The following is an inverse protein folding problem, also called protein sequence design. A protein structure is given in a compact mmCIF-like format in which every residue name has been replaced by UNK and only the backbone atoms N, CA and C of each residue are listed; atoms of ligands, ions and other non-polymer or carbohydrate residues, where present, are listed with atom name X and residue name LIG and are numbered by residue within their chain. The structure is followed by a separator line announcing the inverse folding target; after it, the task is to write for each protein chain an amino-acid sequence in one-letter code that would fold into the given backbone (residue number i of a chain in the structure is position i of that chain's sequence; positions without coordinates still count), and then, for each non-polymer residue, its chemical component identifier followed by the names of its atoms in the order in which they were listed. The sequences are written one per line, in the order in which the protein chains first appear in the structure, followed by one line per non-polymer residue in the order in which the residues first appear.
data_IF_994688584473
#
_entry.id   IF_994688584473
#
_cell.length_a   1.000
_cell.length_b   1.000
_cell.length_c   1.000
_cell.angle_alpha   90.00
_cell.angle_beta   90.00
_cell.angle_gamma   90.00
#
_symmetry.space_group_name_H-M   'P 1'
#
loop_
_entity.id
_entity.type
_entity.pdbx_description
1 polymer ?
#
# COMPACT_ATOMS: atom_id res chain seq x y z
N UNK A 1 36.41 36.45 10.67
CA UNK A 1 36.71 35.14 9.70
C UNK A 1 35.93 34.33 10.22
N UNK A 2 34.50 34.33 9.53
CA UNK A 2 33.14 32.93 9.73
C UNK A 2 33.41 32.11 8.67
N UNK A 3 33.97 31.21 9.19
CA UNK A 3 34.28 29.83 8.23
C UNK A 3 32.82 29.30 8.04
N UNK A 4 32.76 29.38 6.30
CA UNK A 4 31.74 28.78 5.61
C UNK A 4 32.12 27.09 5.75
N UNK A 5 31.01 26.60 6.55
CA UNK A 5 30.98 24.91 6.78
C UNK A 5 31.02 24.78 4.83
N UNK A 6 31.89 24.16 4.82
CA UNK A 6 31.42 23.62 3.53
C UNK A 6 31.11 22.24 4.13
N UNK A 7 29.13 21.98 3.87
CA UNK A 7 28.65 21.01 3.85
C UNK A 7 28.82 20.47 2.59
N UNK A 8 28.85 18.83 2.42
CA UNK A 8 28.96 18.03 1.28
C UNK A 8 27.69 18.32 0.45
N UNK A 9 27.56 18.24 -0.88
CA UNK A 9 26.44 18.20 -1.85
C UNK A 9 25.41 16.81 -0.96
N UNK A 10 26.25 15.76 -1.32
CA UNK A 10 25.20 14.70 -0.83
C UNK A 10 24.42 14.77 0.08
N UNK A 11 24.82 15.33 1.56
CA UNK A 11 24.44 15.64 2.75
C UNK A 11 23.26 16.60 2.42
N UNK A 12 23.38 17.74 1.87
CA UNK A 12 22.23 18.71 1.59
C UNK A 12 21.28 18.40 0.81
N UNK A 13 21.47 16.91 -0.66
CA UNK A 13 20.22 16.56 -1.19
C UNK A 13 19.40 15.82 -0.43
N UNK A 14 20.30 14.68 0.36
CA UNK A 14 19.12 13.94 1.68
C UNK A 14 18.86 14.95 2.46
N UNK A 15 19.31 16.03 3.07
CA UNK A 15 18.02 16.66 3.86
C UNK A 15 17.44 17.37 3.36
N UNK A 16 17.27 18.02 1.98
CA UNK A 16 16.51 18.25 1.43
C UNK A 16 14.94 17.02 0.92
N UNK A 17 15.77 16.17 0.74
CA UNK A 17 14.30 14.96 0.47
C UNK A 17 13.71 14.51 1.54
N UNK A 18 14.48 14.26 2.50
CA UNK A 18 13.94 14.36 4.12
C UNK A 18 12.63 15.60 4.44
N UNK A 19 13.33 16.73 4.27
CA UNK A 19 12.65 17.90 4.18
C UNK A 19 10.87 17.51 3.61
N UNK A 20 10.96 17.13 2.18
CA UNK A 20 9.81 17.18 0.83
C UNK A 20 8.81 16.22 1.65
N UNK A 21 9.42 14.93 2.05
CA UNK A 21 9.12 13.86 2.35
C UNK A 21 8.16 14.19 3.79
N UNK A 22 8.90 14.86 4.83
CA UNK A 22 8.08 14.97 5.91
C UNK A 22 7.14 16.43 5.24
N UNK A 23 7.38 17.40 4.46
CA UNK A 23 5.84 18.18 4.24
C UNK A 23 4.59 16.87 3.63
N UNK A 24 4.98 16.40 2.87
CA UNK A 24 4.35 15.13 2.14
C UNK A 24 3.42 14.72 3.22
N UNK A 25 4.12 13.82 4.00
CA UNK A 25 3.53 13.44 5.03
C UNK A 25 2.55 14.20 6.28
N UNK A 26 3.32 15.61 6.69
CA UNK A 26 2.42 16.24 7.16
C UNK A 26 1.06 16.30 6.31
N UNK A 27 1.16 16.96 5.31
CA UNK A 27 0.16 17.36 4.56
C UNK A 27 -1.23 16.58 3.90
N UNK A 28 -0.83 15.33 3.82
CA UNK A 28 -1.32 13.68 4.04
C UNK A 28 -2.11 13.55 5.36
N UNK A 29 -1.69 13.63 6.43
CA UNK A 29 -2.47 13.36 7.55
C UNK A 29 -2.98 14.09 8.30
N UNK A 30 -2.56 16.05 8.05
CA UNK A 30 -3.31 16.96 8.68
C UNK A 30 -4.58 17.34 7.75
N UNK A 31 -4.41 17.32 6.14
CA UNK A 31 -5.46 18.24 5.42
C UNK A 31 -6.00 17.20 4.52
N UNK A 32 -5.25 16.22 4.07
CA UNK A 32 -5.73 15.04 3.89
C UNK A 32 -7.17 14.22 4.46
N UNK A 33 -7.08 14.44 5.65
CA UNK A 33 -8.29 13.62 5.87
C UNK A 33 -9.75 14.27 6.53
N UNK A 34 -9.97 15.88 5.58
CA UNK A 34 -11.04 16.55 5.47
C UNK A 34 -11.70 16.44 3.83
N UNK A 35 -10.57 15.90 2.61
CA UNK A 35 -10.72 16.03 1.75
C UNK A 35 -11.13 14.98 1.03
N UNK A 36 -12.17 14.76 0.50
CA UNK A 36 -12.51 13.00 -0.09
C UNK A 36 -11.54 12.61 -1.33
N UNK A 37 -11.65 11.60 -1.66
CA UNK A 37 -11.22 11.07 -2.97
C UNK A 37 -11.32 11.25 -3.51
N UNK A 38 -10.85 11.71 -4.80
CA UNK A 38 -11.23 12.25 -6.02
C UNK A 38 -12.28 10.68 -6.88
N UNK A 39 -13.79 11.45 -6.72
CA UNK A 39 -14.28 10.56 -7.49
C UNK A 39 -14.92 10.92 -9.43
N UNK A 40 -13.94 12.07 -9.57
CA UNK A 40 -14.00 12.36 -10.92
C UNK A 40 -12.64 12.15 -12.01
N UNK A 41 -11.81 11.13 -11.22
CA UNK A 41 -10.89 10.47 -11.74
C UNK A 41 -11.71 9.68 -13.27
N UNK A 42 -11.33 10.05 -14.52
CA UNK A 42 -11.55 9.41 -15.67
C UNK A 42 -10.68 8.22 -16.07
N UNK A 43 -9.93 7.80 -15.54
CA UNK A 43 -9.15 6.76 -15.88
C UNK A 43 -7.68 7.18 -16.73
N UNK A 44 -7.33 8.26 -17.67
CA UNK A 44 -6.86 9.08 -18.07
C UNK A 44 -5.56 8.92 -17.40
N UNK A 45 -4.45 8.52 -18.03
CA UNK A 45 -2.74 8.82 -17.47
C UNK A 45 -2.49 10.04 -17.19
N UNK A 46 -1.39 10.20 -16.38
CA UNK A 46 -1.37 11.69 -16.18
C UNK A 46 -0.17 12.11 -16.83
N UNK A 47 -0.22 13.58 -16.75
CA UNK A 47 0.69 13.94 -17.73
C UNK A 47 2.48 13.75 -17.66
N UNK A 48 2.72 13.49 -16.16
CA UNK A 48 3.88 13.31 -15.72
C UNK A 48 4.17 11.40 -15.88
N UNK A 49 3.20 10.82 -16.54
CA UNK A 49 3.25 9.54 -16.70
C UNK A 49 4.70 8.78 -17.14
N UNK A 50 5.46 7.90 -17.08
CA UNK A 50 6.35 7.32 -17.86
C UNK A 50 6.26 6.35 -17.75
N UNK A 51 6.34 5.65 -19.45
CA UNK A 51 6.50 4.27 -19.51
C UNK A 51 7.16 3.55 -19.30
N UNK A 52 8.54 3.69 -19.25
CA UNK A 52 9.95 3.24 -18.73
C UNK A 52 10.34 3.06 -17.10
N UNK A 53 9.82 4.21 -16.75
CA UNK A 53 9.66 3.94 -15.01
C UNK A 53 8.80 3.25 -14.72
N UNK A 54 7.83 3.34 -15.06
CA UNK A 54 6.67 2.21 -14.89
C UNK A 54 6.91 0.80 -14.91
N UNK A 55 7.46 0.55 -16.58
CA UNK A 55 8.04 -0.87 -16.90
C UNK A 55 9.02 -1.22 -15.65
N UNK A 56 9.78 -0.29 -14.96
CA UNK A 56 11.17 -0.53 -14.15
C UNK A 56 10.43 -1.05 -12.55
N UNK A 57 9.84 -0.57 -12.78
CA UNK A 57 8.49 -1.01 -11.02
C UNK A 57 7.68 -2.08 -11.48
N UNK A 58 7.39 -2.76 -12.63
CA UNK A 58 6.82 -3.98 -12.82
C UNK A 58 8.28 -5.09 -12.84
N UNK A 59 9.29 -5.03 -13.22
CA UNK A 59 10.71 -5.43 -13.36
C UNK A 59 10.87 -6.36 -11.42
N UNK A 60 11.26 -4.58 -10.95
CA UNK A 60 11.43 -4.53 -9.32
C UNK A 60 10.14 -5.70 -8.97
N UNK A 61 9.07 -5.88 -9.38
CA UNK A 61 7.93 -6.22 -8.64
C UNK A 61 8.69 -7.68 -8.66
N UNK A 62 8.57 -7.97 -10.23
CA UNK A 62 8.83 -9.61 -10.64
C UNK A 62 10.13 -10.40 -10.22
N UNK A 63 11.32 -9.61 -9.54
CA UNK A 63 12.38 -10.12 -9.06
C UNK A 63 12.47 -10.17 -7.64
N UNK A 64 11.26 -9.09 -6.69
CA UNK A 64 11.06 -9.73 -5.38
C UNK A 64 9.60 -10.28 -5.30
N UNK A 65 9.43 -11.08 -5.90
CA UNK A 65 7.43 -11.71 -5.78
C UNK A 65 6.79 -11.59 -4.49
N UNK A 66 7.83 -13.11 -3.79
CA UNK A 66 7.58 -13.24 -2.63
C UNK A 66 7.72 -12.16 -1.31
N UNK A 67 9.10 -11.61 -1.33
CA UNK A 67 9.24 -10.57 -0.75
C UNK A 67 7.81 -9.25 -0.19
N UNK A 68 7.83 -9.33 -1.58
CA UNK A 68 6.80 -7.95 -1.84
C UNK A 68 4.81 -8.57 -1.41
N UNK A 69 5.21 -9.33 -1.25
CA UNK A 69 4.04 -9.93 -1.03
C UNK A 69 3.94 -10.49 0.66
N UNK A 70 5.35 -10.35 0.79
CA UNK A 70 5.09 -10.22 2.45
C UNK A 70 5.28 -8.96 3.14
N UNK A 71 5.41 -7.81 2.51
CA UNK A 71 5.55 -6.97 2.56
C UNK A 71 4.14 -5.89 2.79
N UNK A 72 3.02 -6.30 1.70
CA UNK A 72 1.99 -5.99 1.48
C UNK A 72 0.82 -6.55 2.52
N UNK A 73 1.53 -8.01 2.94
CA UNK A 73 0.60 -8.48 3.29
C UNK A 73 0.64 -7.99 4.95
N UNK A 74 1.98 -7.44 5.38
CA UNK A 74 2.42 -6.82 6.62
C UNK A 74 1.86 -5.36 6.94
N UNK A 75 1.47 -4.59 5.20
CA UNK A 75 1.07 -3.36 5.36
C UNK A 75 -0.88 -3.21 5.54
N UNK A 76 -1.30 -4.42 4.53
CA UNK A 76 -2.46 -4.48 5.13
C UNK A 76 -3.07 -4.89 6.39
N UNK A 77 -2.74 -5.32 7.63
CA UNK A 77 -2.52 -5.69 8.57
C UNK A 77 -2.72 -3.71 9.46
N UNK A 78 -1.48 -3.79 9.09
CA UNK A 78 -1.26 -2.02 9.93
C UNK A 78 -2.96 -1.43 9.40
N UNK A 79 -3.28 -1.06 7.86
CA UNK A 79 -3.87 -0.48 7.42
C UNK A 79 -5.28 -0.74 8.44
N UNK A 80 -5.76 -1.78 8.90
CA UNK A 80 -6.90 -2.52 9.28
C UNK A 80 -6.83 -1.24 10.65
N UNK A 81 -5.91 -1.08 11.59
CA UNK A 81 -5.62 -0.15 12.66
C UNK A 81 -6.02 1.12 12.45
N UNK A 82 -6.46 1.42 11.28
CA UNK A 82 -6.67 3.00 11.03
C UNK A 82 -8.18 2.87 10.80
N UNK A 83 -8.94 3.09 11.97
CA UNK A 83 -10.21 2.88 12.33
C UNK A 83 -11.29 3.86 10.86
N UNK A 84 -11.00 4.91 10.56
CA UNK A 84 -11.66 5.32 9.20
C UNK A 84 -11.71 4.46 7.68
N UNK A 85 -10.85 3.57 7.82
CA UNK A 85 -10.58 2.85 6.61
C UNK A 85 -11.24 1.40 7.28
N UNK A 86 -11.17 1.03 8.32
CA UNK A 86 -12.03 -0.33 9.19
C UNK A 86 -13.27 -0.38 9.17
N UNK A 87 -13.83 0.86 9.25
CA UNK A 87 -15.16 1.32 9.19
C UNK A 87 -16.48 0.95 8.05
N UNK A 88 -15.18 1.09 6.95
CA UNK A 88 -15.57 1.04 5.07
C UNK A 88 -15.64 -0.44 5.02
N UNK A 89 -14.35 -1.31 5.51
CA UNK A 89 -14.64 -2.73 5.48
C UNK A 89 -15.59 -3.24 6.18
N UNK A 90 -15.82 -2.51 7.37
CA UNK A 90 -17.10 -3.39 7.97
C UNK A 90 -18.47 -3.55 7.61
N UNK A 91 -18.72 -1.94 7.04
CA UNK A 91 -19.96 -1.48 6.31
C UNK A 91 -19.74 -2.45 4.91
N UNK A 92 -18.71 -2.87 4.32
CA UNK A 92 -18.96 -4.06 3.05
C UNK A 92 -19.18 -5.17 2.90
N UNK A 93 -19.17 -5.83 4.53
CA UNK A 93 -19.38 -7.10 5.06
C UNK A 93 -18.68 -7.91 3.77
N UNK A 94 -17.43 -7.96 3.39
CA UNK A 94 -17.00 -8.66 2.74
C UNK A 94 -15.50 -9.26 2.96
N UNK A 95 -15.35 -9.07 4.43
CA UNK A 95 -13.86 -9.37 5.17
C UNK A 95 -14.11 -9.82 6.73
N UNK A 96 -15.29 -9.84 7.12
CA UNK A 96 -15.27 -10.03 8.23
C UNK A 96 -14.93 -11.24 9.01
N UNK A 97 -15.32 -12.22 8.33
CA UNK A 97 -15.33 -14.13 8.40
C UNK A 97 -13.86 -14.38 7.51
N UNK A 98 -13.14 -15.85 7.59
CA UNK A 98 -12.39 -16.45 7.23
C UNK A 98 -12.45 -16.34 5.14
N UNK A 99 -13.93 -16.56 4.96
CA UNK A 99 -13.94 -17.22 3.78
C UNK A 99 -14.13 -15.52 3.04
N UNK A 100 -14.97 -14.53 3.66
CA UNK A 100 -15.64 -13.66 2.88
C UNK A 100 -13.67 -12.50 2.43
N UNK A 101 -13.07 -12.98 3.39
CA UNK A 101 -11.91 -12.34 3.69
C UNK A 101 -10.76 -12.96 2.55
N UNK A 102 -10.63 -14.48 2.58
CA UNK A 102 -9.87 -14.79 1.40
C UNK A 102 -10.61 -14.67 0.21
N UNK A 103 -11.93 -14.62 -0.18
CA UNK A 103 -12.55 -13.98 -1.29
C UNK A 103 -11.91 -12.76 -1.78
N UNK A 104 -12.02 -11.34 -1.03
CA UNK A 104 -11.35 -10.86 -1.06
C UNK A 104 -10.66 -10.53 -1.41
N UNK A 105 -9.93 -10.81 -0.39
CA UNK A 105 -8.13 -10.61 -0.64
C UNK A 105 -7.54 -11.49 -1.71
N UNK A 106 -8.06 -12.41 -2.18
CA UNK A 106 -7.98 -13.22 -3.74
C UNK A 106 -7.98 -12.67 -4.98
N UNK A 107 -9.57 -12.00 -4.88
CA UNK A 107 -9.54 -10.57 -5.90
C UNK A 107 -8.49 -9.51 -5.63
N UNK A 108 -8.35 -9.31 -4.49
CA UNK A 108 -7.35 -8.03 -4.78
C UNK A 108 -5.60 -8.07 -5.15
N UNK A 109 -5.44 -9.55 -4.83
CA UNK A 109 -4.23 -10.31 -5.58
C UNK A 109 -4.47 -10.03 -6.83
N UNK A 110 -5.62 -10.50 -7.55
CA UNK A 110 -5.32 -10.77 -8.70
C UNK A 110 -5.90 -9.27 -9.44
N UNK A 111 -6.52 -8.57 -9.01
CA UNK A 111 -6.59 -7.04 -9.29
C UNK A 111 -5.22 -6.98 -9.55
N UNK A 112 -4.20 -6.74 -8.37
CA UNK A 112 -2.60 -6.36 -8.46
C UNK A 112 -1.74 -6.51 -9.38
N UNK A 113 -1.62 -8.20 -9.57
CA UNK A 113 -1.47 -8.36 -10.60
C UNK A 113 -1.50 -8.56 -11.91
N UNK A 114 -2.87 -8.29 -11.99
CA UNK A 114 -2.88 -7.72 -13.82
C UNK A 114 -2.42 -6.60 -13.93
N UNK A 115 -2.03 -5.59 -13.00
CA UNK A 115 -1.23 -4.27 -13.15
C UNK A 115 0.11 -4.17 -13.14
N UNK A 116 0.55 -5.16 -12.69
CA UNK A 116 2.25 -5.79 -12.74
C UNK A 116 2.64 -6.43 -14.09
N UNK A 117 0.95 -6.89 -14.17
CA UNK A 117 1.64 -7.62 -15.77
C UNK A 117 1.11 -6.83 -17.27
N UNK A 118 0.41 -6.57 -17.21
CA UNK A 118 -0.15 -5.64 -18.25
C UNK A 118 -0.07 -3.83 -18.26
N UNK A 119 -0.22 -3.57 -19.34
CA UNK A 119 0.02 -2.14 -19.89
C UNK A 119 -1.17 -1.18 -19.46
N UNK A 120 -0.99 -0.03 -18.85
CA UNK A 120 -1.42 1.06 -18.63
C UNK A 120 -2.29 1.85 -20.24
N UNK A 121 -1.37 2.15 -21.07
CA UNK A 121 -1.04 3.01 -21.87
C UNK A 121 -2.44 2.56 -22.74
N UNK A 122 -2.26 1.34 -23.19
CA UNK A 122 -3.43 0.28 -23.54
C UNK A 122 -5.19 0.48 -23.07
N UNK A 123 -6.63 1.24 -23.34
CA UNK A 123 -7.06 1.50 -22.75
C UNK A 123 -8.31 0.19 -22.83
N UNK A 124 -7.93 -0.86 -23.77
CA UNK A 124 -8.12 -1.81 -23.98
C UNK A 124 -7.48 -3.51 -23.01
N UNK A 125 -6.69 -3.01 -22.27
CA UNK A 125 -5.64 -3.90 -21.54
C UNK A 125 -6.35 -4.18 -20.39
N UNK A 126 -6.10 -5.31 -19.76
CA UNK A 126 -6.47 -6.19 -18.73
C UNK A 126 -6.03 -5.44 -17.72
N UNK A 127 -5.58 -4.84 -17.69
CA UNK A 127 -5.03 -3.98 -16.39
C UNK A 127 -5.53 -2.46 -16.30
N UNK A 128 -5.72 -1.74 -17.45
CA UNK A 128 -6.47 -0.79 -17.56
C UNK A 128 -7.83 -0.65 -17.22
N UNK A 129 -8.80 -2.24 -17.80
CA UNK A 129 -10.03 -2.62 -16.80
C UNK A 129 -10.20 -3.19 -15.89
N UNK A 130 -9.10 -3.76 -15.36
CA UNK A 130 -9.19 -3.81 -14.05
C UNK A 130 -9.28 -2.75 -13.25
N UNK A 131 -8.12 -1.91 -13.19
CA UNK A 131 -8.51 -0.30 -12.43
C UNK A 131 -9.23 0.20 -12.11
N UNK A 132 -10.04 0.52 -13.56
CA UNK A 132 -11.48 1.03 -13.60
C UNK A 132 -12.40 0.36 -12.90
N UNK A 133 -12.39 -0.57 -12.99
CA UNK A 133 -13.11 -1.74 -12.15
C UNK A 133 -12.71 -1.54 -10.79
N UNK A 134 -11.76 -1.71 -10.03
CA UNK A 134 -11.15 -1.27 -8.53
C UNK A 134 -11.43 -0.23 -8.25
N UNK A 135 -11.29 0.88 -9.27
CA UNK A 135 -11.44 2.64 -8.85
C UNK A 135 -13.17 2.60 -8.59
N UNK A 136 -14.02 1.69 -9.62
CA UNK A 136 -15.38 1.97 -9.14
C UNK A 136 -16.08 1.53 -8.46
N UNK A 137 -15.05 0.33 -7.67
CA UNK A 137 -15.83 -0.11 -6.47
C UNK A 137 -15.29 0.93 -5.39
N UNK A 138 -14.57 1.78 -5.30
CA UNK A 138 -13.87 2.64 -4.18
C UNK A 138 -14.89 3.74 -4.04
N UNK A 139 -15.38 4.07 -5.71
CA UNK A 139 -16.55 5.06 -5.44
C UNK A 139 -17.79 4.67 -5.10
N UNK A 140 -18.11 3.41 -5.42
CA UNK A 140 -19.20 3.14 -4.82
C UNK A 140 -19.23 2.83 -3.24
N UNK A 141 -18.32 2.17 -2.49
CA UNK A 141 -17.95 2.17 -1.15
C UNK A 141 -17.72 3.72 -0.69
N UNK A 142 -17.18 5.10 -1.13
CA UNK A 142 -17.02 6.10 -0.41
C UNK A 142 -18.86 6.34 -0.67
N UNK A 143 -19.42 6.39 -1.41
CA UNK A 143 -20.81 6.88 -1.76
C UNK A 143 -21.59 6.39 -1.02
N UNK A 144 -21.63 5.04 -0.66
CA UNK A 144 -22.01 4.48 0.23
C UNK A 144 -22.27 4.79 1.92
N UNK A 145 -20.46 5.43 2.36
CA UNK A 145 -20.13 5.35 3.39
C UNK A 145 -20.42 6.79 3.62
N UNK A 146 -20.71 7.66 2.82
CA UNK A 146 -21.44 8.90 2.62
C UNK A 146 -23.05 8.78 2.86
N UNK A 147 -23.25 7.82 2.20
CA UNK A 147 -25.05 7.93 2.05
C UNK A 147 -25.46 7.35 4.09
N UNK A 148 -24.49 6.45 4.95
CA UNK A 148 -24.83 6.00 5.97
C UNK A 148 -24.31 7.16 7.14
N UNK A 149 -23.32 8.53 7.10
CA UNK A 149 -23.10 9.48 7.71
C UNK A 149 -21.49 9.13 7.93
N UNK A 150 -20.62 7.96 7.15
CA UNK A 150 -19.19 8.43 7.73
C UNK A 150 -18.91 9.09 7.02
N UNK A 151 -19.15 9.66 6.09
CA UNK A 151 -18.03 10.76 5.02
C UNK A 151 -17.79 9.85 4.37
N UNK A 152 -17.02 10.62 3.27
CA UNK A 152 -16.74 10.20 2.20
C UNK A 152 -15.55 9.34 2.54
N UNK A 153 -14.70 8.41 1.93
CA UNK A 153 -13.56 7.90 1.87
C UNK A 153 -12.53 8.97 1.68
N UNK A 154 -11.33 9.33 2.22
CA UNK A 154 -10.83 10.24 2.60
C UNK A 154 -9.39 10.36 1.29
N UNK A 155 -8.64 11.16 0.92
CA UNK A 155 -7.43 11.61 1.23
C UNK A 155 -6.42 10.95 1.58
N UNK A 156 -6.26 11.39 3.13
CA UNK A 156 -5.21 10.22 3.92
C UNK A 156 -5.67 8.99 3.69
N UNK A 157 -7.25 8.55 3.64
CA UNK A 157 -7.42 7.12 3.60
C UNK A 157 -6.65 6.33 2.79
N UNK A 158 -7.08 7.14 1.49
CA UNK A 158 -6.30 6.09 0.60
C UNK A 158 -4.56 6.32 0.29
N UNK A 159 -3.89 7.43 0.71
CA UNK A 159 -2.44 7.38 0.74
C UNK A 159 -2.31 6.72 2.02
N UNK A 160 -2.84 6.28 2.68
CA UNK A 160 -2.57 5.47 4.15
C UNK A 160 -2.45 3.74 3.60
N UNK A 161 -3.76 3.62 2.71
CA UNK A 161 -3.86 2.67 2.05
C UNK A 161 -2.99 2.12 1.14
N UNK A 162 -2.34 3.17 0.23
CA UNK A 162 -1.09 3.47 -0.45
C UNK A 162 0.26 2.96 -0.24
N UNK A 163 0.16 3.16 1.10
CA UNK A 163 1.24 2.77 2.20
C UNK A 163 1.61 0.96 2.40
N UNK A 164 0.41 0.73 2.69
CA UNK A 164 -0.17 -0.52 3.01
C UNK A 164 0.19 -1.51 1.72
N UNK A 165 0.60 -1.33 0.55
CA UNK A 165 1.06 -1.57 -0.71
C UNK A 165 2.50 -1.80 -0.70
N UNK A 166 3.06 -0.26 -0.31
CA UNK A 166 4.63 -0.48 -0.99
C UNK A 166 5.38 0.07 0.51
N UNK A 167 5.00 0.96 1.28
CA UNK A 167 5.68 1.49 2.72
C UNK A 167 7.01 0.29 2.86
N UNK A 168 6.28 -0.60 3.36
CA UNK A 168 7.13 -1.40 4.15
C UNK A 168 8.44 -2.04 3.13
N UNK A 169 8.24 -1.96 1.83
CA UNK A 169 9.47 -2.47 1.12
C UNK A 169 10.04 -1.41 1.02
N UNK A 170 10.13 0.23 0.90
CA UNK A 170 10.45 1.18 1.15
C UNK A 170 11.82 0.79 2.63
N UNK A 171 10.41 1.15 3.83
CA UNK A 171 10.97 0.91 4.80
C UNK A 171 12.26 -0.14 5.77
N UNK A 172 11.57 -1.28 4.87
CA UNK A 172 12.03 -2.71 5.66
C UNK A 172 13.17 -3.05 4.73
N UNK A 173 13.97 -3.06 3.62
CA UNK A 173 14.48 -3.05 1.95
C UNK A 173 15.23 -4.31 2.43
N UNK A 174 16.03 -4.12 3.16
CA UNK A 174 17.47 -5.06 3.24
C UNK A 174 16.50 -6.24 4.47
N UNK A 175 15.77 -6.04 5.37
CA UNK A 175 15.37 -6.95 5.78
C UNK A 175 14.40 -8.15 5.35
N UNK A 176 13.52 -7.91 4.10
CA UNK A 176 12.59 -8.27 3.36
C UNK A 176 13.77 -8.98 2.31
N UNK A 177 15.14 -8.77 2.51
CA UNK A 177 15.93 -9.20 1.31
C UNK A 177 15.57 -8.51 -0.16
N UNK A 178 14.73 -7.66 -0.39
CA UNK A 178 14.56 -7.09 -1.59
C UNK A 178 16.20 -6.91 -2.19
N UNK A 179 16.04 -7.03 -3.65
CA UNK A 179 17.27 -6.41 -4.64
C UNK A 179 16.76 -5.87 -5.85
N UNK A 180 17.25 -4.85 -6.03
CA UNK A 180 16.57 -4.01 -7.50
C UNK A 180 17.81 -2.70 -7.34
N UNK A 181 18.09 -2.10 -8.76
CA UNK A 181 18.70 -0.63 -9.19
C UNK A 181 17.98 -0.08 -8.56
N UNK A 182 18.64 1.45 -8.46
CA UNK A 182 18.40 2.97 -8.59
C UNK A 182 16.83 3.17 -9.11
N UNK A 183 17.17 2.57 -10.49
CA UNK A 183 16.01 2.55 -11.45
C UNK A 183 14.72 2.18 -10.82
N UNK A 184 15.54 1.04 -10.75
CA UNK A 184 14.24 -0.89 -10.49
C UNK A 184 13.40 0.25 -9.56
N UNK A 185 14.03 0.64 -8.22
CA UNK A 185 13.32 0.98 -6.99
C UNK A 185 12.43 2.75 -7.15
N UNK A 186 13.01 3.57 -7.92
CA UNK A 186 12.49 4.69 -8.74
C UNK A 186 11.26 4.26 -9.75
N UNK A 187 11.24 3.20 -10.21
CA UNK A 187 10.32 2.78 -10.92
C UNK A 187 8.94 2.43 -10.24
N UNK A 188 9.61 1.27 -9.11
CA UNK A 188 8.40 0.99 -8.16
C UNK A 188 7.15 2.08 -7.76
N UNK A 189 8.25 3.60 -6.72
CA UNK A 189 7.51 4.55 -6.40
C UNK A 189 6.63 5.14 -7.26
N UNK A 190 6.81 5.50 -9.08
CA UNK A 190 6.64 6.17 -9.96
C UNK A 190 5.29 5.11 -10.07
N UNK A 191 5.53 3.94 -10.03
CA UNK A 191 4.36 2.75 -10.74
C UNK A 191 2.91 3.27 -9.63
N UNK A 192 3.57 3.14 -8.16
CA UNK A 192 2.33 3.43 -7.06
C UNK A 192 2.03 4.72 -7.10
N UNK A 193 3.05 5.63 -7.72
CA UNK A 193 2.42 7.10 -8.01
C UNK A 193 1.02 6.94 -8.91
N UNK A 194 1.53 6.17 -10.21
CA UNK A 194 0.41 5.93 -11.04
C UNK A 194 -1.04 5.51 -10.30
N UNK A 195 -0.78 3.94 -10.10
CA UNK A 195 -1.70 3.37 -9.63
C UNK A 195 -2.71 4.24 -8.60
N UNK A 196 -2.12 4.96 -7.61
CA UNK A 196 -2.37 6.10 -6.28
C UNK A 196 -3.46 6.83 -7.24
N UNK A 197 -3.05 7.86 -8.17
CA UNK A 197 -3.60 9.21 -9.19
C UNK A 197 -4.53 8.26 -9.67
N UNK A 198 -4.76 7.46 -10.44
CA UNK A 198 -5.85 6.37 -11.35
C UNK A 198 -6.78 6.18 -10.39
N UNK A 199 -6.42 6.21 -8.86
CA UNK A 199 -7.48 5.70 -7.79
C UNK A 199 -7.87 6.93 -7.45
N UNK A 200 -7.44 7.85 -7.78
CA UNK A 200 -8.33 9.07 -7.26
C UNK A 200 -7.81 9.92 -6.13
N UNK A 201 -6.34 9.31 -5.73
CA UNK A 201 -5.70 10.21 -5.42
C UNK A 201 -4.87 11.75 -5.89
N UNK A 202 -5.20 12.41 -5.41
CA UNK A 202 -4.38 13.90 -5.89
C UNK A 202 -3.50 14.07 -5.70
N UNK A 203 -2.51 14.78 -6.53
CA UNK A 203 -1.22 14.27 -6.54
C UNK A 203 -0.57 15.08 -5.20
N UNK A 204 -1.21 16.20 -4.92
CA UNK A 204 -0.63 17.04 -3.70
C UNK A 204 -0.66 15.48 -2.59
N UNK A 205 -1.35 14.77 -3.06
CA UNK A 205 -1.57 13.55 -1.51
C UNK A 205 -0.99 12.23 -1.61
N UNK A 206 -0.88 12.02 -3.23
CA UNK A 206 -0.22 10.70 -3.26
C UNK A 206 1.28 10.57 -2.46
N UNK A 207 1.54 9.68 -1.68
CA UNK A 207 2.82 9.04 -1.20
C UNK A 207 3.83 9.06 -1.80
N UNK A 208 3.60 8.53 -3.10
CA UNK A 208 4.65 8.55 -3.95
C UNK A 208 4.88 9.79 -4.97
N UNK A 209 4.94 10.88 -4.72
CA UNK A 209 4.60 11.98 -5.32
C UNK A 209 6.25 12.61 -5.29
N UNK A 210 7.18 12.25 -5.57
CA UNK A 210 8.88 12.23 -5.31
C UNK A 210 9.40 11.13 -5.33
N UNK A 211 10.40 11.80 -5.05
CA UNK A 211 11.93 10.25 -5.34
C UNK A 211 11.95 9.13 -4.57
N UNK A 212 12.75 8.26 -4.50
CA UNK A 212 12.50 7.18 -3.49
C UNK A 212 12.74 7.60 -2.14
N UNK A 213 13.66 8.35 -1.79
CA UNK A 213 14.27 9.05 -0.18
C UNK A 213 13.22 9.96 0.29
N UNK A 214 12.76 10.43 -0.76
CA UNK A 214 11.41 11.75 -0.37
C UNK A 214 9.94 10.89 0.21
N UNK A 215 9.72 9.49 -0.35
CA UNK A 215 9.06 8.62 -0.36
C UNK A 215 8.97 7.46 0.94
N UNK A 216 10.53 7.24 0.63
CA UNK A 216 10.88 6.63 2.36
C UNK A 216 10.35 7.67 3.61
N UNK A 217 10.99 8.80 3.95
CA UNK A 217 11.10 9.78 4.64
C UNK A 217 9.27 9.75 5.19
N UNK A 218 8.63 10.06 4.07
CA UNK A 218 7.16 10.24 4.17
C UNK A 218 6.34 9.26 4.70
N UNK A 219 6.49 7.90 4.30
CA UNK A 219 6.25 6.42 4.63
C UNK A 219 6.56 6.21 6.50
N UNK A 220 8.30 6.61 6.36
CA UNK A 220 8.76 6.67 7.97
C UNK A 220 7.70 7.35 8.86
N UNK A 221 7.40 8.11 8.81
CA UNK A 221 6.30 9.52 9.19
C UNK A 221 4.42 9.14 9.50
N UNK A 222 4.21 8.86 8.04
CA UNK A 222 2.96 8.08 8.42
C UNK A 222 3.04 6.68 9.27
N UNK A 223 3.73 5.66 9.29
CA UNK A 223 4.31 4.11 10.27
C UNK A 223 4.10 4.93 11.69
N UNK A 224 4.65 6.28 11.91
CA UNK A 224 5.56 6.73 13.40
C UNK A 224 3.79 7.28 13.80
N UNK A 225 3.13 8.21 12.68
CA UNK A 225 2.02 8.87 13.53
C UNK A 225 0.56 8.47 12.95
N UNK A 226 0.55 7.81 12.24
CA UNK A 226 -0.53 7.13 12.00
C UNK A 226 -0.96 5.74 12.22
N UNK A 227 -0.38 4.64 11.85
CA UNK A 227 -0.13 3.92 12.40
C UNK A 227 0.07 2.86 13.41
N UNK A 228 1.30 3.37 13.99
CA UNK A 228 1.40 3.03 15.17
C UNK A 228 0.76 3.52 16.47
N UNK A 229 0.01 4.69 16.60
CA UNK A 229 -0.70 4.98 17.23
C UNK A 229 -1.98 4.03 17.19
N UNK A 230 -2.57 3.75 15.60
CA UNK A 230 -3.50 2.59 15.64
C UNK A 230 -3.06 1.66 16.29
N UNK A 231 -2.03 0.64 15.96
CA UNK A 231 -1.98 -0.39 16.47
C UNK A 231 -1.85 -0.27 17.97
N UNK A 232 -1.81 0.76 18.96
CA UNK A 232 -1.21 0.30 20.38
C UNK A 232 -2.55 0.73 20.82
N UNK A 233 -3.79 0.79 20.20
CA UNK A 233 -5.01 0.71 20.83
C UNK A 233 -5.81 -0.66 20.82
N UNK A 234 -5.94 -0.95 21.82
CA UNK A 234 -7.02 -2.15 22.44
C UNK A 234 -8.41 -2.32 21.52
N UNK A 235 -8.47 -1.83 19.98
CA UNK A 235 -9.45 -2.36 19.03
C UNK A 235 -10.16 -3.87 19.01
N UNK A 236 -10.88 -4.47 19.56
CA UNK A 236 -11.64 -5.63 19.22
C UNK A 236 -11.77 -5.81 17.54
N UNK A 237 -12.71 -4.97 17.15
CA UNK A 237 -12.63 -4.69 15.80
C UNK A 237 -11.02 -5.43 14.57
N UNK A 238 -10.43 -4.55 15.42
CA UNK A 238 -9.25 -4.71 14.60
C UNK A 238 -8.80 -6.25 14.41
N UNK A 239 -8.45 -6.78 15.85
CA UNK A 239 -8.40 -8.07 16.19
C UNK A 239 -9.44 -8.94 15.18
N UNK A 240 -10.30 -8.60 15.33
CA UNK A 240 -11.24 -9.43 14.88
C UNK A 240 -10.96 -9.61 13.04
N UNK A 241 -10.59 -8.10 12.43
CA UNK A 241 -10.45 -8.29 10.98
C UNK A 241 -9.38 -8.98 10.73
N UNK A 242 -8.26 -8.47 11.54
CA UNK A 242 -6.76 -9.40 11.03
C UNK A 242 -6.79 -10.64 11.38
N UNK A 243 -7.27 -11.51 12.14
CA UNK A 243 -7.62 -12.28 12.37
C UNK A 243 -8.14 -13.00 11.15
N UNK A 244 -9.30 -12.42 10.75
CA UNK A 244 -10.22 -13.03 9.61
C UNK A 244 -9.54 -13.17 8.58
N UNK A 245 -8.45 -11.93 8.03
CA UNK A 245 -7.66 -11.79 7.08
C UNK A 245 -6.82 -13.35 7.35
N UNK A 246 -5.47 -12.99 7.88
CA UNK A 246 -4.92 -14.66 8.77
C UNK A 246 -5.08 -15.68 8.05
N UNK A 247 -6.30 -15.88 8.51
CA UNK A 247 -7.00 -17.13 8.50
C UNK A 247 -7.80 -17.19 6.89
N UNK A 248 -8.13 -16.44 6.49
CA UNK A 248 -8.85 -16.28 5.06
C UNK A 248 -7.38 -16.37 4.25
N UNK A 249 -6.35 -15.94 4.53
CA UNK A 249 -5.34 -15.90 3.82
C UNK A 249 -4.02 -17.59 4.09
N UNK A 250 -4.98 -17.82 5.09
CA UNK A 250 -3.69 -19.39 5.53
C UNK A 250 -3.73 -20.21 4.30
N UNK A 251 -4.35 -20.41 3.35
CA UNK A 251 -4.06 -21.31 2.28
C UNK A 251 -3.29 -21.06 1.01
N UNK A 252 -3.10 -19.75 1.58
CA UNK A 252 -2.43 -19.21 -0.13
C UNK A 252 -0.45 -19.34 0.64
N UNK A 253 -0.75 -18.90 2.18
CA UNK A 253 0.90 -18.82 2.45
C UNK A 253 1.09 -20.54 3.32
N UNK A 254 2.22 -21.29 2.12
CA UNK A 254 2.03 -23.19 3.02
C UNK A 254 2.81 -23.27 4.97
N UNK A 255 3.11 -21.83 4.41
CA UNK A 255 4.20 -22.08 6.19
C UNK A 255 3.23 -22.00 7.30
N UNK A 256 2.03 -21.19 7.09
CA UNK A 256 1.29 -20.86 8.39
C UNK A 256 0.41 -22.01 8.39
N UNK A 257 0.51 -23.26 7.86
CA UNK A 257 -0.25 -24.62 8.50
C UNK A 257 0.59 -25.14 9.91
N UNK A 258 0.50 -24.63 10.72
CA UNK A 258 1.71 -25.28 11.66
C UNK A 258 1.42 -26.82 10.86
N UNK A 259 2.70 -27.50 10.70
CA UNK A 259 3.02 -28.90 10.86
C UNK A 259 1.93 -29.89 11.11
N UNK A 260 1.20 -30.86 10.36
CA UNK A 260 0.50 -32.06 11.32
C UNK A 260 1.55 -32.23 12.30
N UNK A 261 0.83 -32.57 13.39
CA UNK A 261 1.55 -33.19 14.58
C UNK A 261 1.38 -34.79 14.07
N UNK A 262 2.93 -34.77 13.59
CA UNK A 262 3.47 -36.35 13.24
C UNK A 262 3.27 -37.33 14.18
N UNK A 263 2.51 -38.21 14.18
CA UNK A 263 2.36 -38.90 14.88
C UNK A 263 3.82 -39.58 15.25
N UNK A 264 4.42 -38.97 16.71
CA UNK A 264 5.85 -39.88 16.63
C UNK A 264 5.83 -40.96 16.58
N UNK A 265 6.91 -41.51 15.36
CA UNK A 265 7.43 -42.76 14.97
C UNK A 265 7.59 -43.19 16.08
N UNK A 266 7.35 -44.42 16.56
CA UNK A 266 8.34 -44.75 17.90
C UNK A 266 8.87 -45.82 17.42
N UNK A 267 9.83 -45.34 17.54
CA UNK A 267 11.63 -46.17 17.30
C UNK A 267 11.54 -47.24 17.67
N UNK A 268 10.52 -47.37 19.03
CA UNK A 268 11.28 -48.71 19.85
C UNK A 268 10.63 -50.08 19.03
N UNK A 269 10.61 -50.20 17.82
CA UNK A 269 10.28 -51.43 17.26
C UNK A 269 11.21 -51.65 16.29
N UNK A 270 12.42 -51.71 16.07
CA UNK A 270 13.86 -51.67 15.55
C UNK A 270 14.58 -52.61 16.29
#
# INVERSE_FOLDING_TARGET
MEGQKNTCPTVEVKVRDAEMGRERAERILNEGANIPVNLKQTGRLPPWYDPQKFKKGQEFFHQNYFALFVSKLAGLIVVLAIASILRVLKMSRKSGDKITAYKRYMATIHHMLMWYDGDLEDPQSRAHKSLIMVRGFHCAASNKANGVGFGHISQKDMALTQFGFMGFSLLNFKLLGLKGTSDQIDGFVHFWRTIGYLMGINDKFNLCDGNPDETEEACRIVLERAFVPGLARDDPDFIHFSTALMEGMRPVVPIWTPAPSWPSLDISAA
#
